data_IF_821823015075
#
_entry.id   IF_821823015075
#
_cell.length_a   1.000
_cell.length_b   1.000
_cell.length_c   1.000
_cell.angle_alpha   90.00
_cell.angle_beta   90.00
_cell.angle_gamma   90.00
#
_symmetry.space_group_name_H-M   'P 1'
#
loop_
_entity.id
_entity.type
_entity.pdbx_description
1 polymer ?
#
# COMPACT_ATOMS: atom_id res chain seq x y z
N UNK A 1 -14.27 41.15 9.05
CA UNK A 1 -15.15 40.38 8.98
C UNK A 1 -14.70 39.62 10.25
N UNK A 2 -16.58 39.36 10.59
CA UNK A 2 -16.61 38.40 11.78
C UNK A 2 -15.87 37.19 11.87
N UNK A 3 -15.50 36.54 13.12
CA UNK A 3 -14.89 35.44 12.62
C UNK A 3 -15.71 33.96 12.51
N UNK A 4 -17.67 34.57 12.35
CA UNK A 4 -18.57 33.60 11.89
C UNK A 4 -18.26 33.40 10.56
N UNK A 5 -17.77 34.73 9.73
CA UNK A 5 -18.08 35.07 7.86
C UNK A 5 -16.73 33.78 7.57
N UNK A 6 -15.11 33.74 8.23
CA UNK A 6 -14.38 33.14 7.87
C UNK A 6 -14.33 32.02 8.38
N UNK A 7 -15.09 31.86 9.04
CA UNK A 7 -15.58 30.09 9.52
C UNK A 7 -16.46 29.47 8.42
N UNK A 8 -17.59 30.41 8.07
CA UNK A 8 -18.52 30.13 6.55
C UNK A 8 -17.65 30.29 5.41
N UNK A 9 -16.95 30.91 5.61
CA UNK A 9 -16.19 30.63 3.94
C UNK A 9 -15.18 29.62 4.03
N UNK A 10 -14.70 28.94 5.17
CA UNK A 10 -13.67 27.75 5.10
C UNK A 10 -14.37 27.05 5.09
N UNK A 11 -15.20 26.70 5.77
CA UNK A 11 -17.29 25.38 5.66
C UNK A 11 -17.29 25.34 3.75
N UNK A 12 -17.30 26.61 3.08
CA UNK A 12 -17.75 26.70 1.68
C UNK A 12 -16.84 26.45 0.85
N UNK A 13 -15.44 26.72 1.17
CA UNK A 13 -14.00 26.62 1.16
C UNK A 13 -14.19 24.78 0.24
N UNK A 14 -14.34 24.66 1.69
CA UNK A 14 -13.95 22.66 1.87
C UNK A 14 -15.29 21.99 1.09
N UNK A 15 -16.15 22.69 1.06
CA UNK A 15 -17.34 21.62 0.44
C UNK A 15 -16.64 22.16 -1.23
N UNK A 16 -16.43 23.69 -1.84
CA UNK A 16 -16.30 23.32 -3.34
C UNK A 16 -14.99 22.47 -3.31
N UNK A 17 -13.89 22.37 -2.81
CA UNK A 17 -13.06 21.24 -3.04
C UNK A 17 -13.22 19.95 -3.24
N UNK A 18 -14.36 19.30 -2.55
CA UNK A 18 -14.81 18.15 -2.00
C UNK A 18 -15.41 17.82 -3.57
N UNK A 19 -16.18 18.84 -3.83
CA UNK A 19 -17.04 18.20 -5.22
C UNK A 19 -15.99 18.15 -6.19
N UNK A 20 -15.12 19.29 -6.21
CA UNK A 20 -14.44 19.08 -7.89
C UNK A 20 -13.27 17.90 -7.55
N UNK A 21 -13.02 17.04 -6.54
CA UNK A 21 -12.47 15.90 -6.75
C UNK A 21 -13.49 14.85 -6.84
N UNK A 22 -14.14 14.67 -6.64
CA UNK A 22 -15.30 13.60 -6.92
C UNK A 22 -15.34 13.71 -8.89
N UNK A 23 -15.73 14.89 -9.59
CA UNK A 23 -15.75 15.17 -10.21
C UNK A 23 -14.85 14.50 -11.51
N UNK A 24 -12.94 14.78 -10.89
CA UNK A 24 -12.15 14.16 -11.86
C UNK A 24 -12.60 12.60 -11.83
N UNK A 25 -12.77 12.24 -10.50
CA UNK A 25 -12.52 10.46 -10.52
C UNK A 25 -13.87 9.82 -11.53
N UNK A 26 -14.41 10.67 -11.68
CA UNK A 26 -15.81 10.26 -12.45
C UNK A 26 -15.78 10.66 -14.08
N UNK A 27 -14.76 11.88 -14.22
CA UNK A 27 -14.55 11.71 -15.74
C UNK A 27 -13.32 10.66 -16.20
N UNK A 28 -12.84 10.07 -14.75
CA UNK A 28 -11.93 9.10 -15.12
C UNK A 28 -12.22 7.54 -14.94
N UNK A 29 -13.12 7.40 -14.42
CA UNK A 29 -13.78 6.03 -14.70
C UNK A 29 -14.50 6.54 -15.75
N UNK A 30 -15.49 7.22 -16.21
CA UNK A 30 -15.84 7.47 -17.57
C UNK A 30 -15.10 7.18 -19.02
N UNK A 31 -13.50 7.92 -18.79
CA UNK A 31 -13.18 7.24 -19.76
C UNK A 31 -12.23 5.83 -19.86
N UNK A 32 -12.53 5.07 -19.35
CA UNK A 32 -12.25 3.89 -19.06
C UNK A 32 -12.88 3.21 -19.24
N UNK A 33 -14.50 3.62 -18.89
CA UNK A 33 -15.64 2.60 -19.11
C UNK A 33 -15.52 2.79 -21.17
N UNK A 34 -15.45 4.09 -21.45
CA UNK A 34 -15.26 3.96 -23.11
C UNK A 34 -14.14 3.25 -23.98
N UNK A 35 -13.03 2.66 -23.33
CA UNK A 35 -11.89 2.24 -23.69
C UNK A 35 -11.08 2.74 -24.45
N UNK A 36 -10.89 4.55 -23.58
CA UNK A 36 -9.97 5.36 -23.26
C UNK A 36 -9.58 5.40 -22.17
N UNK A 37 -8.44 4.41 -22.58
CA UNK A 37 -7.47 4.02 -20.90
C UNK A 37 -6.18 4.83 -20.94
N UNK A 38 -5.45 5.31 -21.76
CA UNK A 38 -4.92 6.15 -21.87
C UNK A 38 -5.16 7.31 -21.30
N UNK A 39 -6.59 8.37 -21.30
CA UNK A 39 -7.08 9.18 -20.92
C UNK A 39 -7.78 9.06 -19.39
N UNK A 40 -8.52 7.77 -18.94
CA UNK A 40 -8.04 7.42 -17.68
C UNK A 40 -6.96 7.27 -16.98
N UNK A 41 -5.90 6.81 -17.16
CA UNK A 41 -4.53 6.80 -16.67
C UNK A 41 -4.31 8.00 -16.22
N UNK A 42 -4.26 9.38 -17.00
CA UNK A 42 -3.19 10.40 -17.16
C UNK A 42 -4.67 11.07 -16.44
N UNK A 43 -5.89 10.99 -15.96
CA UNK A 43 -6.90 11.52 -15.02
C UNK A 43 -6.62 11.14 -13.88
N UNK A 44 -6.44 9.49 -13.74
CA UNK A 44 -5.69 8.72 -12.38
C UNK A 44 -4.66 9.49 -11.74
N UNK A 45 -3.95 9.56 -12.45
CA UNK A 45 -2.34 10.17 -12.18
C UNK A 45 -2.64 11.53 -11.48
N UNK A 46 -3.36 12.54 -12.59
CA UNK A 46 -3.65 13.43 -11.95
C UNK A 46 -4.11 13.98 -10.30
N UNK A 47 -5.28 12.47 -10.41
CA UNK A 47 -6.33 12.61 -9.20
C UNK A 47 -5.01 12.03 -7.71
N UNK A 48 -3.98 10.96 -8.39
CA UNK A 48 -3.03 10.65 -6.92
C UNK A 48 -1.66 11.88 -6.87
N UNK A 49 -1.70 12.91 -7.89
CA UNK A 49 -0.77 14.26 -7.73
C UNK A 49 -1.73 15.14 -7.29
N UNK A 50 -2.36 15.44 -6.68
CA UNK A 50 -3.64 16.04 -6.60
C UNK A 50 -4.01 16.17 -5.02
N UNK A 51 -4.20 14.63 -5.20
CA UNK A 51 -5.18 14.48 -3.55
C UNK A 51 -4.49 13.15 -2.65
N UNK A 52 -3.00 13.35 -3.26
CA UNK A 52 -2.54 11.98 -2.53
C UNK A 52 -2.70 10.65 -2.62
N UNK A 53 -2.35 9.54 -2.11
CA UNK A 53 -2.65 7.71 -2.28
C UNK A 53 -3.87 7.58 -1.55
N UNK A 54 -4.25 6.67 -2.87
CA UNK A 54 -5.67 5.70 -2.49
C UNK A 54 -5.55 4.57 -3.20
N UNK A 55 -5.93 3.18 -2.22
CA UNK A 55 -5.28 1.99 -3.23
C UNK A 55 -6.36 2.11 -4.59
N UNK A 56 -7.85 2.63 -3.99
CA UNK A 56 -9.03 2.55 -5.23
C UNK A 56 -8.27 2.84 -6.47
N UNK A 57 -7.75 4.10 -6.50
CA UNK A 57 -7.07 4.89 -7.74
C UNK A 57 -5.71 4.25 -8.08
N UNK A 58 -4.99 3.71 -7.12
CA UNK A 58 -4.00 3.12 -7.96
C UNK A 58 -4.50 1.95 -8.54
N UNK A 59 -5.41 1.30 -8.31
CA UNK A 59 -6.28 -0.13 -8.68
C UNK A 59 -6.59 0.20 -10.07
N UNK A 60 -7.51 1.31 -10.27
CA UNK A 60 -8.07 1.82 -11.80
C UNK A 60 -7.17 2.09 -12.43
N UNK A 61 -5.81 2.91 -12.27
CA UNK A 61 -4.77 3.36 -13.03
C UNK A 61 -3.93 1.91 -12.92
N UNK A 62 -3.77 1.31 -12.55
CA UNK A 62 -3.23 -0.31 -12.59
C UNK A 62 -3.58 -1.33 -13.78
N UNK A 63 -5.29 -1.07 -13.76
CA UNK A 63 -6.15 -1.82 -15.06
C UNK A 63 -6.19 -0.94 -16.17
N UNK A 64 -6.12 0.01 -16.11
CA UNK A 64 -5.99 1.37 -17.22
C UNK A 64 -4.35 0.58 -17.79
N UNK A 65 -3.32 0.75 -17.27
CA UNK A 65 -2.12 0.35 -17.79
C UNK A 65 -2.22 -0.95 -18.64
N UNK A 66 -2.90 -2.24 -17.38
CA UNK A 66 -2.88 -3.31 -17.82
C UNK A 66 -3.53 -3.22 -19.49
N UNK A 67 -4.70 -2.94 -19.52
CA UNK A 67 -5.62 -2.60 -20.98
C UNK A 67 -4.18 -2.03 -22.08
N UNK A 68 -3.60 -1.16 -21.76
CA UNK A 68 -2.97 -0.67 -23.18
C UNK A 68 -1.48 -1.61 -22.84
N UNK A 69 -1.42 -2.82 -22.22
CA UNK A 69 -0.39 -3.79 -22.20
C UNK A 69 1.41 -3.56 -22.12
N UNK A 70 0.57 -2.31 -21.00
CA UNK A 70 2.25 -1.94 -20.16
C UNK A 70 2.14 -2.39 -18.63
N UNK A 71 2.52 -3.66 -18.68
CA UNK A 71 2.94 -4.41 -17.68
C UNK A 71 3.29 -4.00 -16.44
N UNK A 72 4.68 -3.34 -16.73
CA UNK A 72 5.47 -2.78 -15.55
C UNK A 72 4.43 -1.92 -14.63
N UNK A 73 3.98 -0.75 -15.53
CA UNK A 73 3.18 0.26 -14.81
C UNK A 73 2.29 -0.31 -14.05
N UNK A 74 1.43 -1.66 -14.70
CA UNK A 74 0.41 -2.43 -14.19
C UNK A 74 0.81 -3.03 -12.85
N UNK A 75 1.55 -3.91 -12.53
CA UNK A 75 2.30 -4.04 -11.54
C UNK A 75 2.87 -3.18 -11.09
N UNK A 76 3.38 -2.21 -10.88
CA UNK A 76 3.34 -1.30 -10.15
C UNK A 76 2.27 -0.50 -9.48
N UNK A 77 1.19 0.10 -9.79
CA UNK A 77 0.44 0.74 -9.34
C UNK A 77 -0.74 -0.68 -8.47
N UNK A 78 -0.63 -1.67 -9.26
CA UNK A 78 -1.41 -2.77 -8.20
C UNK A 78 -0.44 -3.11 -7.01
N UNK A 79 1.11 -3.06 -7.15
CA UNK A 79 1.69 -3.03 -5.83
C UNK A 79 1.62 -1.97 -4.65
N UNK A 80 1.15 -0.18 -5.30
CA UNK A 80 0.99 0.51 -4.47
C UNK A 80 -0.43 0.37 -3.69
N UNK A 81 -1.54 -0.22 -4.78
CA UNK A 81 -2.85 -0.24 -4.28
C UNK A 81 -2.58 -1.45 -3.05
N UNK A 82 -1.85 -2.56 -3.21
CA UNK A 82 -2.33 -3.69 -2.49
C UNK A 82 -1.02 -3.26 -0.80
N UNK A 83 -0.05 -2.53 -0.94
CA UNK A 83 0.24 -1.64 0.31
C UNK A 83 -0.70 -0.84 1.26
N UNK A 84 -1.67 0.15 0.26
CA UNK A 84 -2.70 0.33 1.26
C UNK A 84 -3.53 -0.22 1.92
N UNK A 85 -3.94 -1.51 0.48
CA UNK A 85 -5.09 -2.47 1.43
C UNK A 85 -4.74 -3.07 0.66
N UNK A 86 -4.23 -4.51 1.69
CA UNK A 86 -3.57 -5.50 1.75
C UNK A 86 -4.73 -6.71 2.12
N UNK A 87 -6.16 -6.80 2.04
CA UNK A 87 -6.40 -7.38 1.96
C UNK A 87 -7.78 -7.28 0.91
N UNK A 88 -7.27 -7.15 -0.27
CA UNK A 88 -8.52 -6.98 -1.30
C UNK A 88 -7.94 -7.37 -2.04
N UNK A 89 -8.66 -8.69 -2.91
CA UNK A 89 -8.68 -9.76 -3.13
C UNK A 89 -8.56 -9.53 -4.86
N UNK A 90 -9.04 -8.72 -5.19
CA UNK A 90 -9.49 -8.50 -6.81
C UNK A 90 -7.96 -7.30 -7.24
N UNK A 91 -7.48 -6.25 -6.06
CA UNK A 91 -6.33 -5.63 -6.41
C UNK A 91 -5.27 -7.40 -6.48
N UNK A 92 -4.76 -8.01 -5.68
CA UNK A 92 -3.95 -9.53 -5.27
C UNK A 92 -4.22 -10.42 -6.86
N UNK A 93 -5.79 -10.52 -7.22
CA UNK A 93 -5.75 -11.32 -8.60
C UNK A 93 -5.15 -10.70 -9.91
N UNK A 94 -5.41 -9.35 -10.04
CA UNK A 94 -5.34 -8.45 -11.20
C UNK A 94 -3.44 -8.21 -10.93
N UNK A 95 -3.16 -8.47 -9.74
CA UNK A 95 -1.28 -8.12 -9.85
C UNK A 95 -0.64 -9.70 -10.05
N UNK A 96 -1.39 -11.06 -9.54
CA UNK A 96 -1.08 -11.95 -10.43
C UNK A 96 -1.08 -12.07 -11.65
N UNK A 97 -2.60 -12.00 -12.20
CA UNK A 97 -2.92 -12.02 -13.61
C UNK A 97 -1.67 -11.01 -14.60
N UNK A 98 -1.24 -9.90 -13.84
CA UNK A 98 -0.16 -8.96 -14.36
C UNK A 98 1.72 -9.86 -14.55
N UNK A 99 1.73 -9.83 -13.04
CA UNK A 99 2.84 -11.04 -13.06
C UNK A 99 2.80 -12.19 -14.03
N UNK A 100 1.48 -12.92 -14.48
CA UNK A 100 1.58 -13.93 -15.31
C UNK A 100 1.80 -13.65 -16.58
N UNK A 101 2.01 -12.61 -17.07
CA UNK A 101 2.44 -12.15 -18.50
C UNK A 101 4.05 -11.63 -18.41
N UNK A 102 4.93 -11.38 -17.06
CA UNK A 102 6.62 -11.15 -17.06
C UNK A 102 7.17 -12.55 -17.58
N UNK A 103 8.16 -11.80 -17.91
CA UNK A 103 9.26 -12.98 -18.34
C UNK A 103 9.92 -13.92 -17.44
N UNK A 104 10.31 -13.18 -16.36
CA UNK A 104 10.59 -13.11 -15.21
C UNK A 104 10.25 -13.92 -13.99
N UNK A 105 10.02 -15.60 -14.12
CA UNK A 105 9.27 -16.05 -13.22
C UNK A 105 9.55 -15.96 -11.45
N UNK A 106 8.57 -15.38 -10.63
CA UNK A 106 9.09 -15.51 -9.28
C UNK A 106 8.94 -16.84 -8.64
N UNK A 107 10.33 -17.27 -8.50
CA UNK A 107 10.32 -18.53 -7.44
C UNK A 107 10.47 -18.15 -5.84
N UNK A 108 9.25 -18.42 -5.32
CA UNK A 108 9.22 -17.55 -3.83
C UNK A 108 9.76 -18.80 -2.92
N UNK A 109 10.94 -17.68 -2.24
CA UNK A 109 11.51 -18.36 -1.13
C UNK A 109 10.86 -18.83 0.11
N UNK A 110 11.03 -20.42 0.52
CA UNK A 110 10.39 -20.71 1.71
C UNK A 110 10.53 -19.79 3.14
N UNK A 111 9.71 -18.91 3.26
CA UNK A 111 9.34 -18.23 4.39
C UNK A 111 9.30 -19.65 5.68
N UNK A 112 9.61 -18.92 6.94
CA UNK A 112 9.09 -19.83 7.86
C UNK A 112 7.78 -19.87 8.31
N UNK A 113 6.80 -20.37 8.53
CA UNK A 113 5.68 -20.60 8.75
C UNK A 113 4.80 -19.71 9.58
N UNK A 114 5.94 -18.80 11.01
CA UNK A 114 4.99 -18.28 12.18
C UNK A 114 5.63 -16.93 11.05
N UNK A 115 6.62 -16.68 9.86
CA UNK A 115 6.53 -14.93 9.44
C UNK A 115 5.26 -14.79 8.28
N UNK A 116 5.09 -15.88 8.01
CA UNK A 116 3.97 -16.36 6.64
C UNK A 116 2.55 -15.96 7.54
N UNK A 117 2.51 -16.54 8.51
CA UNK A 117 1.17 -16.57 9.37
C UNK A 117 1.12 -15.15 9.90
N UNK A 118 1.99 -14.38 10.54
CA UNK A 118 2.05 -13.13 11.10
C UNK A 118 1.69 -12.27 10.00
N UNK A 119 2.67 -12.18 8.53
CA UNK A 119 2.16 -10.95 7.94
C UNK A 119 0.68 -11.31 7.34
N UNK A 120 -0.43 -12.64 7.20
CA UNK A 120 -1.29 -12.82 6.86
C UNK A 120 -2.63 -12.25 7.86
N UNK A 121 -2.12 -12.44 9.25
CA UNK A 121 -2.96 -11.51 9.94
C UNK A 121 -2.76 -10.35 10.06
N UNK A 122 -1.51 -9.75 10.20
CA UNK A 122 -1.54 -8.24 9.72
C UNK A 122 -1.95 -7.89 8.43
N UNK A 123 -2.57 -8.96 7.35
CA UNK A 123 -2.89 -8.38 5.97
C UNK A 123 -4.41 -8.69 5.98
N UNK A 124 -5.36 -8.68 7.17
CA UNK A 124 -6.53 -8.83 7.31
C UNK A 124 -7.03 -7.30 7.40
N UNK A 125 -6.57 -6.82 7.39
CA UNK A 125 -7.12 -5.11 7.40
C UNK A 125 -5.79 -4.15 7.06
N UNK A 126 -6.52 -3.02 6.51
CA UNK A 126 -5.36 -2.36 6.15
C UNK A 126 -4.75 -1.42 7.35
N UNK A 127 -4.09 -0.39 7.35
CA UNK A 127 -2.96 0.10 8.50
C UNK A 127 -4.73 0.71 9.41
N UNK A 128 -5.15 1.58 8.15
CA UNK A 128 -6.18 2.54 9.21
C UNK A 128 -7.01 1.51 9.69
N UNK A 129 -7.81 0.70 8.76
CA UNK A 129 -8.61 -0.61 9.41
C UNK A 129 -8.21 -0.89 10.88
N UNK A 130 -6.76 -1.38 10.98
CA UNK A 130 -6.12 -1.57 12.41
C UNK A 130 -6.23 -0.65 13.53
N UNK A 131 -5.77 0.67 13.22
CA UNK A 131 -6.11 1.83 14.09
C UNK A 131 -7.50 2.45 14.15
N UNK A 132 -8.34 2.02 13.87
CA UNK A 132 -9.65 1.92 13.98
C UNK A 132 -10.24 0.92 15.05
N UNK A 133 -9.81 -0.02 14.79
CA UNK A 133 -10.17 -1.43 15.33
C UNK A 133 -9.21 -1.20 17.23
N UNK A 134 -8.25 -0.48 16.76
CA UNK A 134 -7.69 0.10 18.17
C UNK A 134 -8.09 0.92 19.18
N UNK A 135 -8.72 1.99 18.36
CA UNK A 135 -9.55 3.08 19.19
C UNK A 135 -10.92 2.27 19.93
N UNK A 136 -11.67 1.68 18.72
CA UNK A 136 -12.88 1.42 19.04
C UNK A 136 -12.63 0.03 20.56
N UNK A 137 -11.82 -0.93 20.39
CA UNK A 137 -11.31 -1.89 21.08
C UNK A 137 -11.16 -1.22 22.41
N UNK A 138 -10.22 -0.05 22.44
CA UNK A 138 -10.42 0.82 23.61
C UNK A 138 -11.12 1.82 24.24
N UNK A 139 -11.72 2.04 23.39
CA UNK A 139 -13.40 2.64 23.86
C UNK A 139 -14.33 1.65 24.85
N UNK A 140 -14.07 0.22 24.09
CA UNK A 140 -15.00 -0.85 24.65
C UNK A 140 -14.15 -1.13 26.33
N UNK A 141 -12.71 -1.19 26.51
CA UNK A 141 -11.94 -1.85 27.30
C UNK A 141 -12.60 -0.59 28.62
N UNK A 142 -12.50 0.73 28.00
CA UNK A 142 -13.13 1.61 29.27
C UNK A 142 -14.62 2.00 29.74
N UNK A 143 -15.17 1.24 28.36
CA UNK A 143 -16.69 1.47 29.00
C UNK A 143 -17.02 0.15 29.77
N UNK A 144 -16.31 -0.81 29.66
CA UNK A 144 -15.97 -2.25 30.71
C UNK A 144 -15.08 -1.85 31.94
N UNK A 145 -14.55 -1.28 32.06
CA UNK A 145 -13.92 -0.74 33.56
C UNK A 145 -14.86 -0.07 33.82
N UNK A 146 -15.36 1.18 33.68
CA UNK A 146 -16.81 2.01 34.22
C UNK A 146 -17.53 0.89 34.88
N UNK A 147 -18.47 -0.23 33.80
CA UNK A 147 -19.11 -1.22 34.38
C UNK A 147 -18.37 -2.06 35.96
N UNK A 148 -17.15 -2.10 36.02
CA UNK A 148 -16.75 -2.58 37.17
C UNK A 148 -16.71 -1.71 38.01
N UNK A 149 -16.22 -0.64 38.16
CA UNK A 149 -16.27 0.29 39.33
C UNK A 149 -17.47 0.94 39.57
N UNK A 150 -18.27 1.23 38.69
CA UNK A 150 -20.10 1.68 38.98
C UNK A 150 -20.93 1.03 39.72
N UNK A 151 -20.29 -0.46 39.05
CA UNK A 151 -21.70 -1.68 39.11
C UNK A 151 -21.86 -1.81 40.94
N UNK A 152 -22.52 -2.30 41.33
CA UNK A 152 -22.86 -2.81 42.69
C UNK A 152 -22.71 -4.00 42.85
N UNK A 153 -23.47 -4.77 41.61
CA UNK A 153 -23.79 -6.54 41.44
C UNK A 153 -22.04 -7.18 41.31
N UNK A 154 -21.56 -7.50 42.28
CA UNK A 154 -20.44 -8.89 41.63
C UNK A 154 -19.97 -9.74 41.20
N UNK A 155 -21.36 -10.03 39.61
CA UNK A 155 -21.28 -10.95 38.35
C UNK A 155 -20.61 -9.71 37.38
N UNK A 156 -21.53 -8.58 37.42
CA UNK A 156 -21.32 -7.95 36.80
C UNK A 156 -19.47 -6.90 36.62
N UNK A 157 -19.57 -6.64 38.07
CA UNK A 157 -18.06 -6.38 38.02
C UNK A 157 -17.02 -7.23 37.64
N UNK A 158 -17.24 -9.00 37.54
CA UNK A 158 -15.91 -10.12 37.21
C UNK A 158 -16.24 -9.62 35.74
N UNK A 159 -17.26 -9.82 35.44
CA UNK A 159 -18.05 -9.25 33.99
C UNK A 159 -16.93 -8.51 33.22
N UNK A 160 -17.41 -6.94 33.55
CA UNK A 160 -16.55 -5.83 33.68
C UNK A 160 -14.78 -6.00 33.65
N UNK A 161 -14.57 -6.50 34.14
CA UNK A 161 -12.94 -6.68 34.90
C UNK A 161 -12.36 -7.60 33.31
N UNK A 162 -13.02 -8.51 33.42
CA UNK A 162 -12.28 -9.47 32.30
C UNK A 162 -12.55 -9.18 30.99
N UNK A 163 -13.74 -8.32 30.52
CA UNK A 163 -13.81 -7.77 29.05
C UNK A 163 -13.12 -6.60 29.33
N UNK A 164 -12.42 -5.48 30.13
CA UNK A 164 -12.11 -4.89 29.85
C UNK A 164 -10.21 -5.48 29.66
N UNK A 165 -9.56 -6.12 30.22
CA UNK A 165 -8.33 -7.10 29.82
C UNK A 165 -8.42 -7.72 28.64
N UNK A 166 -9.66 -8.26 28.09
CA UNK A 166 -9.35 -8.78 26.75
C UNK A 166 -9.24 -7.99 25.30
N UNK A 167 -10.11 -6.68 25.63
CA UNK A 167 -10.39 -5.81 24.61
C UNK A 167 -9.08 -4.79 25.17
N UNK A 168 -8.45 -4.86 26.05
CA UNK A 168 -7.26 -3.77 25.95
C UNK A 168 -6.04 -4.80 25.34
N UNK A 169 -5.89 -6.22 25.48
CA UNK A 169 -5.01 -7.06 24.86
C UNK A 169 -5.29 -6.95 22.95
N UNK A 170 -6.49 -6.84 22.76
CA UNK A 170 -6.91 -6.79 21.65
C UNK A 170 -6.38 -5.62 21.10
N UNK A 171 -6.78 -4.34 21.66
CA UNK A 171 -6.16 -2.85 21.30
C UNK A 171 -4.48 -2.81 21.27
N UNK A 172 -3.58 -3.20 22.28
CA UNK A 172 -2.62 -3.39 22.19
C UNK A 172 -1.86 -4.24 20.53
N UNK A 173 -2.62 -5.75 20.46
CA UNK A 173 -2.47 -5.98 19.09
C UNK A 173 -2.56 -5.49 17.73
N UNK A 174 -3.68 -4.49 17.77
CA UNK A 174 -4.54 -3.56 16.72
C UNK A 174 -3.45 -2.26 16.20
N UNK A 175 -3.03 -2.15 17.61
CA UNK A 175 -2.01 -1.10 17.21
C UNK A 175 -0.47 -1.59 16.78
N UNK A 176 0.06 -2.51 17.43
CA UNK A 176 0.76 -3.91 16.73
C UNK A 176 0.98 -3.66 15.32
N UNK A 177 0.09 -4.38 15.06
CA UNK A 177 -0.42 -4.50 13.50
C UNK A 177 -0.68 -3.53 12.50
N UNK A 178 -0.94 -2.10 13.04
CA UNK A 178 -1.24 -0.51 12.46
C UNK A 178 0.02 -0.56 12.43
N UNK A 179 0.71 -0.74 13.40
CA UNK A 179 2.70 0.08 13.65
C UNK A 179 3.60 -0.73 12.12
N UNK A 180 3.24 -1.85 12.11
CA UNK A 180 4.15 -3.24 11.15
C UNK A 180 3.59 -2.42 9.69
N UNK A 181 2.30 -2.53 9.50
CA UNK A 181 1.73 -1.95 8.17
C UNK A 181 2.28 -0.33 7.83
N UNK A 182 2.39 0.41 8.92
CA UNK A 182 2.87 1.74 8.50
C UNK A 182 4.19 1.75 8.27
N UNK A 183 4.88 1.03 9.19
CA UNK A 183 6.50 1.17 9.07
C UNK A 183 6.57 0.17 6.91
N UNK A 184 5.94 -0.75 7.01
CA UNK A 184 5.90 -0.90 5.49
C UNK A 184 5.74 0.30 4.61
N UNK A 185 4.84 1.01 4.68
CA UNK A 185 4.11 2.04 3.93
C UNK A 185 5.26 3.00 3.75
N UNK A 186 5.72 3.37 4.92
CA UNK A 186 7.27 4.49 5.17
C UNK A 186 8.43 3.80 4.45
N UNK A 187 8.64 2.39 4.21
CA UNK A 187 9.74 1.36 3.65
C UNK A 187 9.85 1.66 2.53
N UNK A 188 10.29 2.16 1.68
CA UNK A 188 10.26 2.84 0.22
C UNK A 188 11.60 1.65 -0.38
N UNK A 189 11.67 0.38 -0.08
CA UNK A 189 12.68 -0.47 0.05
C UNK A 189 12.51 -1.85 -1.35
N UNK A 190 10.83 -1.30 -1.66
CA UNK A 190 10.57 -2.33 -2.97
C UNK A 190 10.70 -1.18 -4.06
N UNK A 191 10.97 -2.02 -5.67
CA UNK A 191 10.86 -1.30 -6.67
C UNK A 191 10.27 -2.29 -7.57
N UNK A 192 9.80 -1.78 -9.02
CA UNK A 192 9.67 -2.48 -10.40
C UNK A 192 10.52 -1.76 -11.10
N UNK A 193 10.91 -3.23 -11.61
CA UNK A 193 12.24 -3.09 -12.96
C UNK A 193 11.24 -2.59 -14.09
N UNK A 194 11.28 -1.25 -14.66
CA UNK A 194 10.52 -0.84 -15.51
C UNK A 194 11.38 -0.87 -17.03
N UNK A 195 12.26 -0.92 -17.14
CA UNK A 195 13.40 -1.34 -18.46
C UNK A 195 13.05 -2.56 -19.06
N UNK A 196 12.86 -2.73 -20.34
CA UNK A 196 12.49 -3.69 -20.88
C UNK A 196 13.26 -4.90 -20.69
N UNK A 197 14.35 -4.98 -20.46
CA UNK A 197 15.86 -5.66 -20.47
C UNK A 197 16.47 -4.17 -19.43
N UNK A 198 17.21 -5.41 -18.55
CA UNK A 198 18.44 -4.50 -17.76
C UNK A 198 19.43 -5.21 -17.08
N UNK A 199 21.08 -5.56 -17.25
CA UNK A 199 21.67 -6.20 -17.00
C UNK A 199 22.17 -5.47 -15.75
N UNK A 200 21.94 -6.64 -14.57
CA UNK A 200 22.26 -6.51 -13.38
C UNK A 200 24.06 -6.42 -13.32
N UNK A 201 24.57 -5.29 -12.62
CA UNK A 201 26.42 -5.31 -12.59
C UNK A 201 26.65 -5.94 -11.43
N UNK A 202 28.02 -6.13 -10.93
CA UNK A 202 28.42 -6.65 -9.99
C UNK A 202 28.74 -5.40 -9.07
N UNK A 203 29.26 -4.08 -9.80
CA UNK A 203 29.38 -2.38 -9.32
C UNK A 203 29.07 -1.56 -9.69
N UNK A 204 28.71 -0.17 -9.05
CA UNK A 204 27.78 0.76 -9.46
C UNK A 204 28.53 1.44 -10.38
N UNK A 205 28.96 1.08 -11.84
CA UNK A 205 29.51 1.47 -13.21
C UNK A 205 28.90 0.86 -14.16
N UNK A 206 29.40 1.32 -15.24
CA UNK A 206 29.49 0.24 -16.66
C UNK A 206 29.98 -1.16 -16.95
N UNK A 207 31.09 -0.71 -16.24
CA UNK A 207 32.23 -1.29 -16.62
C UNK A 207 32.33 -2.42 -15.59
N UNK A 208 31.44 -3.07 -14.57
CA UNK A 208 31.10 -4.11 -13.90
C UNK A 208 31.11 -5.16 -14.16
N UNK A 209 31.13 -5.90 -13.60
CA UNK A 209 30.67 -7.66 -14.08
C UNK A 209 29.33 -7.73 -14.16
N UNK A 210 28.52 -8.72 -15.51
CA UNK A 210 27.60 -8.88 -15.70
C UNK A 210 27.02 -9.87 -15.08
N UNK A 211 26.07 -9.77 -14.15
CA UNK A 211 25.41 -10.72 -13.24
C UNK A 211 24.52 -11.78 -13.78
N UNK A 212 23.42 -10.49 -13.83
CA UNK A 212 22.30 -11.60 -14.76
C UNK A 212 21.39 -10.62 -15.32
N UNK A 213 20.60 -10.64 -15.68
CA UNK A 213 19.54 -9.56 -16.96
C UNK A 213 18.24 -10.05 -16.33
N UNK A 214 17.44 -8.86 -15.98
CA UNK A 214 16.15 -8.86 -15.79
C UNK A 214 15.42 -7.88 -16.85
N UNK A 215 14.01 -8.61 -16.50
CA UNK A 215 13.02 -7.91 -17.46
C UNK A 215 12.03 -7.05 -16.83
N UNK A 216 10.99 -6.12 -17.59
CA UNK A 216 10.01 -5.65 -17.07
C UNK A 216 8.63 -6.50 -16.20
N UNK A 217 8.33 -5.12 -15.41
CA UNK A 217 7.82 -5.92 -14.61
C UNK A 217 8.20 -6.86 -12.72
N UNK A 218 9.12 -6.93 -13.65
CA UNK A 218 10.04 -7.39 -12.16
C UNK A 218 10.53 -6.60 -10.58
N UNK A 219 9.97 -7.26 -9.85
CA UNK A 219 9.85 -7.04 -7.63
C UNK A 219 11.03 -6.94 -7.58
N UNK A 220 11.88 -6.23 -7.05
CA UNK A 220 13.04 -5.93 -6.16
C UNK A 220 12.91 -5.14 -5.13
N UNK A 221 14.04 -5.74 -4.54
CA UNK A 221 14.47 -5.21 -2.91
C UNK A 221 15.75 -4.11 -3.12
N UNK A 222 15.17 -3.10 -2.16
CA UNK A 222 16.71 -1.91 -2.72
C UNK A 222 17.12 -2.36 -1.86
N UNK A 223 18.33 -2.18 -1.34
CA UNK A 223 19.49 -2.75 -1.00
C UNK A 223 19.82 -1.65 -0.21
N UNK A 224 20.98 -0.67 -1.12
CA UNK A 224 21.56 0.64 -1.17
C UNK A 224 21.07 2.01 -1.68
N UNK A 225 20.26 3.09 -1.79
CA UNK A 225 19.64 4.18 -2.20
C UNK A 225 20.74 4.98 -2.36
N UNK A 226 21.48 5.03 -1.63
CA UNK A 226 22.61 6.36 -1.09
C UNK A 226 23.13 7.01 -2.46
N UNK A 227 23.42 5.97 -3.49
CA UNK A 227 23.81 6.41 -4.55
C UNK A 227 22.58 6.93 -5.66
N UNK A 228 22.57 7.91 -6.36
CA UNK A 228 21.68 8.61 -6.92
C UNK A 228 21.23 8.04 -8.82
N UNK A 229 22.56 7.72 -9.32
CA UNK A 229 22.62 7.14 -10.45
C UNK A 229 22.82 5.38 -10.66
N UNK A 230 22.73 4.92 -9.65
CA UNK A 230 23.15 3.16 -8.90
C UNK A 230 22.40 3.13 -7.82
N UNK A 231 21.60 1.76 -8.07
CA UNK A 231 20.70 1.17 -6.69
C UNK A 231 21.45 -0.22 -6.67
N UNK A 232 21.53 -0.51 -5.56
CA UNK A 232 22.12 -2.05 -5.09
C UNK A 232 20.68 -2.78 -5.01
N UNK A 233 20.34 -3.92 -5.80
CA UNK A 233 19.26 -4.33 -5.40
C UNK A 233 19.34 -5.72 -4.99
N UNK A 234 18.09 -6.09 -4.69
CA UNK A 234 17.94 -7.94 -3.76
C UNK A 234 17.07 -8.48 -4.75
N UNK A 235 17.04 -10.02 -5.20
CA UNK A 235 15.99 -10.60 -5.43
C UNK A 235 15.99 -11.29 -4.38
N UNK A 236 14.20 -12.33 -4.22
CA UNK A 236 14.12 -12.97 -3.33
C UNK A 236 14.49 -14.15 -3.15
N UNK A 237 15.33 -14.43 -4.41
CA UNK A 237 16.39 -15.40 -4.12
C UNK A 237 17.36 -15.25 -3.57
N UNK A 238 17.82 -14.36 -3.07
CA UNK A 238 19.04 -13.65 -2.41
C UNK A 238 20.18 -13.25 -3.33
N UNK A 239 20.13 -13.49 -4.90
CA UNK A 239 20.95 -12.55 -5.81
C UNK A 239 20.72 -11.75 -6.02
N UNK A 240 22.00 -10.64 -5.77
CA UNK A 240 22.02 -9.43 -5.47
C UNK A 240 22.82 -8.07 -6.62
N UNK A 241 22.81 -7.49 -6.90
CA UNK A 241 23.71 -6.31 -7.60
C UNK A 241 23.30 -4.73 -8.21
N UNK A 242 23.52 -4.19 -8.77
CA UNK A 242 23.65 -3.02 -9.13
C UNK A 242 23.05 -2.67 -10.63
N UNK A 243 22.25 -1.77 -10.16
CA UNK A 243 21.48 -1.43 -11.63
C UNK A 243 21.22 0.16 -11.22
N UNK A 244 20.74 1.18 -12.97
CA UNK A 244 20.83 2.02 -13.05
C UNK A 244 19.13 2.70 -12.60
N UNK A 245 19.40 3.38 -11.57
CA UNK A 245 18.38 4.08 -10.93
C UNK A 245 17.05 4.31 -12.12
N UNK A 246 17.47 4.82 -13.34
CA UNK A 246 16.50 5.26 -14.01
C UNK A 246 15.93 3.78 -14.77
N UNK A 247 15.95 2.93 -14.12
CA UNK A 247 15.74 1.18 -14.80
C UNK A 247 14.74 0.78 -13.77
N UNK A 248 14.59 1.76 -12.72
CA UNK A 248 13.26 0.67 -11.28
C UNK A 248 12.60 1.98 -11.64
N UNK A 249 11.52 1.40 -10.80
CA UNK A 249 10.37 3.11 -9.84
C UNK A 249 10.21 2.03 -8.83
N UNK A 250 10.16 2.81 -7.19
CA UNK A 250 9.83 2.84 -5.94
C UNK A 250 8.42 2.52 -6.36
N UNK A 251 8.12 1.23 -5.55
CA UNK A 251 6.33 1.53 -4.94
C UNK A 251 6.31 2.36 -3.80
#
# INVERSE_FOLDING_TARGET
MTSMKKIVLMLFMAVAVTTAFGQTKILADSAYVNNDFAKAAELYESILNNEGESADIYYNLGNSYYKMDNIAKAILNYERALLLNPADNDIQFNLELAQSKTIDKVVPMSEFFFVTWTKSLTNIMSERGWAQTGIITFIIALVALAVYFFNKRIVLKKIGFISAIVFLFFCILANIFASTQKADLQNHSNAIIMAPSITVKSTPNDNGTELFILHEGRKVIIKDNTMKEWKEIQLEDGNAGWVPAQAIEII
#
